data_IF_867920454890
#
_entry.id   IF_867920454890
#
_cell.length_a   1.000
_cell.length_b   1.000
_cell.length_c   1.000
_cell.angle_alpha   90.00
_cell.angle_beta   90.00
_cell.angle_gamma   90.00
#
_symmetry.space_group_name_H-M   'P 1'
#
loop_
_entity.id
_entity.type
_entity.pdbx_description
1 polymer ?
#
# COMPACT_ATOMS: atom_id res chain seq x y z
N UNK A 1 -8.81 34.38 -11.34
CA UNK A 1 -8.07 34.10 -10.18
C UNK A 1 -8.75 33.10 -9.82
N UNK A 2 -7.57 31.82 -8.81
CA UNK A 2 -7.99 30.32 -7.79
C UNK A 2 -7.96 29.58 -8.81
N UNK A 3 -6.51 28.50 -8.42
CA UNK A 3 -5.92 28.40 -7.19
C UNK A 3 -4.68 27.54 -7.61
N UNK A 4 -3.72 27.48 -7.15
CA UNK A 4 -2.27 27.15 -7.58
C UNK A 4 -2.33 25.21 -6.65
N UNK A 5 -2.84 24.56 -6.92
CA UNK A 5 -2.85 22.64 -6.63
C UNK A 5 -0.98 22.64 -7.30
N UNK A 6 -0.08 23.30 -6.28
CA UNK A 6 1.16 22.71 -6.45
C UNK A 6 0.48 21.62 -5.06
N UNK A 7 0.49 20.09 -5.70
CA UNK A 7 0.71 19.10 -4.85
C UNK A 7 2.00 19.06 -5.20
N UNK A 8 2.38 19.16 -4.18
CA UNK A 8 4.34 18.38 -3.75
C UNK A 8 3.63 16.95 -4.27
N UNK A 9 4.18 15.89 -5.03
CA UNK A 9 4.71 14.85 -5.22
C UNK A 9 4.65 13.46 -3.81
N UNK A 10 5.18 15.01 -3.09
CA UNK A 10 5.41 13.49 -1.94
C UNK A 10 4.18 13.89 -0.89
N UNK A 11 3.40 14.69 -0.93
CA UNK A 11 1.97 14.76 -0.29
C UNK A 11 1.32 13.02 -1.00
N UNK A 12 1.33 12.94 -2.31
CA UNK A 12 0.24 11.57 -2.72
C UNK A 12 1.04 10.47 -2.57
N UNK A 13 2.44 10.39 -2.16
CA UNK A 13 3.45 9.20 -1.35
C UNK A 13 2.44 9.09 -0.35
N UNK A 14 2.29 9.90 0.53
CA UNK A 14 1.94 9.32 2.02
C UNK A 14 0.94 8.44 2.11
N UNK A 15 1.50 7.40 2.80
CA UNK A 15 0.26 6.02 2.91
C UNK A 15 -1.08 6.75 3.64
N UNK A 16 -1.82 6.57 2.55
CA UNK A 16 -3.56 7.04 3.43
C UNK A 16 -4.17 5.47 4.25
N UNK A 17 -4.71 5.94 5.22
CA UNK A 17 -5.27 4.34 5.50
C UNK A 17 -5.98 3.68 4.51
N UNK A 18 -6.16 2.50 4.61
CA UNK A 18 -6.63 1.42 4.18
C UNK A 18 -8.33 2.15 3.66
N UNK A 19 -8.86 2.42 4.74
CA UNK A 19 -10.17 3.24 4.54
C UNK A 19 -10.29 4.49 3.73
N UNK A 20 -9.63 4.95 3.46
CA UNK A 20 -9.99 6.40 3.14
C UNK A 20 -9.40 6.48 1.53
N UNK A 21 -8.82 5.80 0.57
CA UNK A 21 -8.34 4.94 -0.54
C UNK A 21 -9.71 5.32 -1.39
N UNK A 22 -9.79 5.18 -2.79
CA UNK A 22 -11.01 5.26 -3.38
C UNK A 22 -11.81 3.55 -3.41
N UNK A 23 -10.84 2.17 -3.19
CA UNK A 23 -11.61 1.30 -2.96
C UNK A 23 -11.82 1.19 -1.45
N UNK A 24 -11.15 1.42 -0.70
CA UNK A 24 -11.78 2.01 1.06
C UNK A 24 -13.09 2.46 1.10
N UNK A 25 -13.20 3.03 0.30
CA UNK A 25 -14.46 4.41 0.30
C UNK A 25 -16.03 3.50 -0.32
N UNK A 26 -15.16 2.91 -1.42
CA UNK A 26 -16.33 1.71 -1.93
C UNK A 26 -16.43 0.79 -0.77
N UNK A 27 -15.18 -0.23 -0.02
CA UNK A 27 -15.70 -1.12 0.46
C UNK A 27 -16.65 -0.75 1.76
N UNK A 28 -16.49 0.21 2.56
CA UNK A 28 -17.01 0.62 3.39
C UNK A 28 -18.35 1.83 3.12
N UNK A 29 -18.73 1.59 2.13
CA UNK A 29 -19.95 2.49 1.38
C UNK A 29 -21.04 1.93 0.53
N UNK A 30 -20.68 2.29 -0.29
CA UNK A 30 -21.67 1.21 -1.59
C UNK A 30 -21.14 -0.52 -1.49
N UNK A 31 -19.88 -0.37 -1.83
CA UNK A 31 -19.73 -2.28 -1.78
C UNK A 31 -20.27 -3.06 -0.24
N UNK A 32 -21.06 -2.44 0.28
CA UNK A 32 -21.20 -3.04 1.73
C UNK A 32 -22.66 -3.75 1.54
N UNK A 33 -23.33 -3.63 0.23
CA UNK A 33 -24.25 -4.40 -0.42
C UNK A 33 -23.74 -5.97 -0.89
N UNK A 34 -22.24 -5.94 -0.91
CA UNK A 34 -21.75 -7.53 -1.63
C UNK A 34 -21.23 -8.35 0.23
N UNK A 35 -21.86 -7.69 1.36
CA UNK A 35 -20.81 -8.27 2.47
C UNK A 35 -21.53 -9.90 2.36
N UNK A 36 -22.22 -10.07 1.68
CA UNK A 36 -23.07 -11.69 2.13
C UNK A 36 -21.77 -12.81 0.96
N UNK A 37 -21.21 -11.53 0.51
CA UNK A 37 -20.52 -12.84 -0.42
C UNK A 37 -19.00 -13.19 0.57
N UNK A 38 -18.52 -14.06 0.86
CA UNK A 38 -17.13 -14.49 1.31
C UNK A 38 -16.00 -13.98 0.29
N UNK A 39 -16.06 -14.11 -0.68
CA UNK A 39 -15.38 -13.03 -1.74
C UNK A 39 -15.18 -11.54 -1.43
N UNK A 40 -15.94 -10.84 -1.59
CA UNK A 40 -15.87 -9.73 -0.44
C UNK A 40 -15.01 -9.63 0.28
N UNK A 41 -15.51 -10.49 2.08
CA UNK A 41 -15.09 -10.13 3.10
C UNK A 41 -13.84 -10.31 3.26
N UNK A 42 -13.42 -11.35 2.11
CA UNK A 42 -11.92 -11.42 1.88
C UNK A 42 -11.12 -10.70 1.61
N UNK A 43 -11.61 -9.39 1.00
CA UNK A 43 -11.05 -8.51 0.26
C UNK A 43 -10.72 -7.82 1.68
N UNK A 44 -10.67 -7.45 2.66
CA UNK A 44 -10.76 -6.62 3.07
C UNK A 44 -9.29 -7.01 4.04
N UNK A 45 -8.92 -8.42 4.59
CA UNK A 45 -7.78 -8.47 5.13
C UNK A 45 -6.43 -8.49 3.80
N UNK A 46 -6.73 -8.26 2.76
CA UNK A 46 -5.54 -8.31 2.25
C UNK A 46 -5.60 -6.98 1.72
N UNK A 47 -6.50 -6.23 1.07
CA UNK A 47 -6.62 -4.67 1.15
C UNK A 47 -5.57 -3.91 2.43
N UNK A 48 -6.07 -4.25 3.61
CA UNK A 48 -5.74 -4.21 4.52
C UNK A 48 -4.26 -4.26 4.64
N UNK A 49 -3.49 -5.53 4.71
CA UNK A 49 -2.33 -5.61 4.16
C UNK A 49 -1.38 -5.04 3.28
N UNK A 50 -1.95 -4.93 2.08
CA UNK A 50 -1.06 -4.09 1.47
C UNK A 50 -0.92 -2.63 1.69
N UNK A 51 -1.66 -1.87 2.54
CA UNK A 51 -1.59 -0.36 3.06
C UNK A 51 -0.49 -0.64 4.12
N UNK A 52 -0.48 -1.77 5.21
CA UNK A 52 0.27 -1.68 5.68
C UNK A 52 1.50 -2.23 5.50
N UNK A 53 1.83 -3.05 4.99
CA UNK A 53 3.12 -2.89 3.85
C UNK A 53 3.94 -2.09 3.08
N UNK A 54 2.89 -1.51 2.35
CA UNK A 54 2.88 0.06 1.85
C UNK A 54 3.40 0.93 2.82
N UNK A 55 3.23 1.40 4.31
CA UNK A 55 3.48 1.90 5.44
C UNK A 55 4.90 1.78 6.10
N UNK A 56 4.83 -0.02 6.13
CA UNK A 56 6.45 -0.52 6.15
C UNK A 56 7.65 0.43 5.19
N UNK A 57 6.95 0.17 3.72
CA UNK A 57 8.32 0.44 3.18
C UNK A 57 8.39 2.16 2.94
N UNK A 58 7.44 3.02 2.92
CA UNK A 58 7.48 4.43 3.32
C UNK A 58 8.44 5.04 4.57
N UNK A 59 7.76 4.29 5.53
CA UNK A 59 8.67 4.93 7.01
C UNK A 59 9.93 4.32 6.95
N UNK A 60 10.45 3.07 6.38
CA UNK A 60 11.74 2.90 6.03
C UNK A 60 12.28 3.83 4.82
N UNK A 61 11.93 4.14 3.74
CA UNK A 61 12.23 5.27 3.20
C UNK A 61 12.64 6.46 3.33
N UNK A 62 11.56 7.32 4.30
CA UNK A 62 11.83 8.84 5.59
C UNK A 62 13.06 8.05 6.48
N UNK A 63 13.19 7.05 6.95
CA UNK A 63 14.32 7.21 7.90
C UNK A 63 15.74 7.04 6.63
N UNK A 64 15.90 6.50 5.99
CA UNK A 64 16.87 6.64 4.99
C UNK A 64 17.18 8.17 4.72
N UNK A 65 16.10 8.85 4.62
CA UNK A 65 16.31 9.91 3.95
C UNK A 65 16.49 11.13 4.40
N UNK A 66 16.19 10.67 6.33
CA UNK A 66 16.89 11.77 7.14
C UNK A 66 18.00 11.25 7.60
N UNK A 67 18.18 10.15 7.65
CA UNK A 67 19.71 9.91 8.59
C UNK A 67 20.86 10.40 7.63
N UNK A 68 20.97 10.56 6.40
CA UNK A 68 22.13 11.45 6.18
C UNK A 68 24.04 10.65 6.21
N UNK A 69 23.53 9.08 5.67
CA UNK A 69 24.78 8.39 4.97
C UNK A 69 26.30 8.79 5.60
N UNK A 70 26.48 8.27 7.13
CA UNK A 70 27.24 8.34 8.13
C UNK A 70 27.50 6.75 7.27
N UNK A 71 29.34 7.06 6.90
CA UNK A 71 30.62 6.79 6.74
C UNK A 71 30.70 5.00 7.16
N UNK A 72 29.92 4.40 6.93
CA UNK A 72 30.41 2.63 6.43
C UNK A 72 29.17 2.06 5.91
N UNK A 73 29.92 1.87 4.65
CA UNK A 73 28.43 1.81 2.99
C UNK A 73 28.40 0.55 2.55
N UNK A 74 29.71 -0.31 2.51
CA UNK A 74 29.32 -1.54 1.87
C UNK A 74 28.30 -2.58 1.86
N UNK A 75 28.52 -3.07 3.45
CA UNK A 75 28.24 -4.00 4.09
C UNK A 75 26.16 -3.89 3.94
N UNK A 76 26.00 -2.48 5.22
CA UNK A 76 24.56 -1.96 5.50
C UNK A 76 24.02 -1.61 4.52
N UNK A 77 24.32 -0.92 3.57
CA UNK A 77 23.86 -0.92 2.27
C UNK A 77 23.40 -1.93 1.48
N UNK A 78 23.84 -2.98 1.31
CA UNK A 78 23.67 -4.09 0.74
C UNK A 78 22.61 -4.77 1.56
N UNK A 79 22.27 -5.15 2.93
CA UNK A 79 21.36 -5.41 3.93
C UNK A 79 20.23 -4.78 3.83
N UNK A 80 20.14 -3.43 3.91
CA UNK A 80 19.05 -2.31 3.79
C UNK A 80 18.69 -2.24 2.47
N UNK A 81 18.77 -2.73 1.07
CA UNK A 81 18.69 -2.78 -0.31
C UNK A 81 18.01 -4.48 0.17
N UNK A 82 18.68 -5.27 0.73
CA UNK A 82 17.51 -6.55 0.29
C UNK A 82 16.54 -6.24 1.30
N UNK A 83 16.42 -6.01 2.37
CA UNK A 83 15.25 -5.87 2.95
C UNK A 83 14.26 -5.21 2.87
N UNK A 84 14.74 -4.00 1.54
CA UNK A 84 13.32 -2.98 1.09
C UNK A 84 13.15 -3.77 0.14
N UNK A 85 13.71 -4.97 -1.10
CA UNK A 85 13.71 -5.33 -1.72
C UNK A 85 12.80 -6.31 -1.89
N UNK A 86 12.68 -6.98 -0.32
CA UNK A 86 12.22 -8.10 0.38
C UNK A 86 10.89 -7.44 0.30
N UNK A 87 10.56 -6.20 1.14
CA UNK A 87 9.49 -5.55 1.16
C UNK A 87 8.42 -5.30 0.00
N UNK A 88 9.29 -4.84 -0.88
CA UNK A 88 8.79 -4.80 -2.12
C UNK A 88 8.23 -5.59 -2.73
N UNK A 89 8.90 -7.15 -3.03
CA UNK A 89 8.54 -8.01 -3.63
C UNK A 89 7.13 -8.76 -2.86
N UNK A 90 6.98 -8.44 -1.11
CA UNK A 90 5.77 -8.47 -0.11
C UNK A 90 4.96 -7.77 -0.78
N UNK A 91 4.75 -6.66 -1.04
CA UNK A 91 3.91 -5.88 -1.73
C UNK A 91 3.70 -5.92 -3.16
N UNK A 92 4.23 -6.91 -3.94
CA UNK A 92 4.01 -7.21 -5.39
C UNK A 92 2.76 -8.50 -5.09
N UNK A 93 3.17 -9.43 -3.84
CA UNK A 93 2.68 -10.69 -3.80
C UNK A 93 0.82 -10.31 -3.34
N UNK A 94 1.02 -9.33 -2.51
CA UNK A 94 0.11 -9.11 -1.46
C UNK A 94 -1.38 -8.24 -2.64
N UNK A 95 -0.66 -7.99 -3.74
CA UNK A 95 -1.23 -7.15 -4.68
C UNK A 95 -1.60 -8.12 -5.54
N UNK A 96 -0.97 -9.17 -5.94
CA UNK A 96 -1.44 -9.97 -7.12
C UNK A 96 -2.86 -10.95 -6.20
N UNK A 97 -2.44 -10.97 -4.93
CA UNK A 97 -3.34 -12.01 -4.32
C UNK A 97 -4.73 -11.02 -4.08
N UNK A 98 -4.59 -9.89 -4.05
CA UNK A 98 -6.19 -8.93 -3.71
C UNK A 98 -6.31 -8.94 -4.71
N UNK A 99 -5.79 -9.15 -6.33
CA UNK A 99 -6.19 -8.59 -7.55
C UNK A 99 -7.04 -10.07 -7.83
N UNK A 100 -6.46 -11.17 -7.61
CA UNK A 100 -7.42 -12.15 -7.45
C UNK A 100 -8.52 -12.27 -7.45
N UNK A 101 -8.52 -11.92 -5.66
CA UNK A 101 -9.70 -11.92 -4.74
C UNK A 101 -10.90 -11.30 -5.52
N UNK A 102 -10.17 -10.09 -6.14
CA UNK A 102 -11.25 -9.03 -6.58
C UNK A 102 -11.60 -9.69 -8.42
N UNK A 103 -10.94 -10.49 -8.82
CA UNK A 103 -11.30 -11.35 -9.98
C UNK A 103 -12.51 -12.59 -9.47
N UNK A 104 -12.02 -12.88 -8.35
CA UNK A 104 -13.21 -14.22 -8.14
C UNK A 104 -14.62 -12.95 -7.27
N UNK A 105 -14.28 -12.06 -6.66
CA UNK A 105 -15.79 -11.41 -6.48
C UNK A 105 -16.38 -10.54 -7.46
N UNK A 106 -15.73 -10.45 -8.83
CA UNK A 106 -16.28 -10.31 -10.41
C UNK A 106 -16.72 -11.06 -10.79
N UNK A 107 -16.25 -12.65 -10.72
CA UNK A 107 -17.27 -13.61 -11.42
C UNK A 107 -18.47 -13.95 -10.44
N UNK A 108 -19.01 -13.06 -9.51
CA UNK A 108 -20.13 -13.25 -8.50
C UNK A 108 -21.04 -12.33 -8.94
N UNK A 109 -21.00 -11.62 -10.00
CA UNK A 109 -21.95 -10.34 -10.64
C UNK A 109 -22.17 -10.72 -11.99
#
# INVERSE_FOLDING_TARGET
>A
MALSVGTNPRDSSVPKKYTECTFGKWYYGAGQENNHLESYKGTERIHKNLHDTYNEIFNEFEKISAEGFFEDISLRDSLKQKEFNASIDKLKNISKELLGKLAELQAEF
#
